data_IF_268278978280
#
_entry.id   IF_268278978280
#
_cell.length_a   1.000
_cell.length_b   1.000
_cell.length_c   1.000
_cell.angle_alpha   90.00
_cell.angle_beta   90.00
_cell.angle_gamma   90.00
#
_symmetry.space_group_name_H-M   'P 1'
#
loop_
_entity.id
_entity.type
_entity.pdbx_description
1 polymer ?
#
# COMPACT_ATOMS: atom_id res chain seq x y z
N UNK A 1 -38.82 -13.75 69.75
CA UNK A 1 -37.46 -13.74 69.06
C UNK A 1 -38.44 -13.94 67.94
N UNK A 2 -38.14 -12.71 67.05
CA UNK A 2 -37.76 -12.75 65.56
C UNK A 2 -37.42 -10.79 65.03
N UNK A 3 -35.94 -11.21 64.44
CA UNK A 3 -35.81 -10.32 64.16
C UNK A 3 -35.61 -9.27 62.97
N UNK A 4 -35.59 -8.39 63.02
CA UNK A 4 -36.26 -6.80 61.97
C UNK A 4 -35.23 -7.69 60.69
N UNK A 5 -35.82 -7.61 59.80
CA UNK A 5 -35.64 -7.74 58.29
C UNK A 5 -35.57 -6.13 57.80
N UNK A 6 -34.42 -5.55 57.51
CA UNK A 6 -33.83 -4.34 56.73
C UNK A 6 -34.02 -4.12 55.59
N UNK A 7 -35.21 -3.85 54.86
CA UNK A 7 -34.62 -3.40 53.77
C UNK A 7 -34.65 -2.37 53.36
N UNK A 8 -33.22 -2.31 52.31
CA UNK A 8 -32.76 -1.55 51.56
C UNK A 8 -33.37 -1.00 50.76
N UNK A 9 -34.55 0.59 51.21
CA UNK A 9 -34.76 1.41 50.65
C UNK A 9 -33.62 2.33 49.85
N UNK A 10 -32.89 2.67 49.27
CA UNK A 10 -32.81 3.10 48.27
C UNK A 10 -33.38 3.81 47.14
N UNK A 11 -33.98 4.81 47.30
CA UNK A 11 -34.86 6.03 46.28
C UNK A 11 -34.57 5.64 45.13
N UNK A 12 -35.31 5.67 44.62
CA UNK A 12 -35.59 5.19 42.75
C UNK A 12 -34.79 6.61 42.28
N UNK A 13 -34.86 7.47 42.73
CA UNK A 13 -34.03 8.53 42.28
C UNK A 13 -32.58 8.58 42.41
N UNK A 14 -32.18 7.65 43.68
CA UNK A 14 -30.88 7.44 43.78
C UNK A 14 -30.47 6.34 43.15
N UNK A 15 -30.87 5.61 42.98
CA UNK A 15 -30.61 4.82 41.66
C UNK A 15 -30.27 4.62 40.65
N UNK A 16 -31.08 6.20 39.86
CA UNK A 16 -31.17 7.06 38.63
C UNK A 16 -29.46 7.24 38.94
N UNK A 17 -29.35 8.19 39.80
CA UNK A 17 -28.27 8.72 39.83
C UNK A 17 -26.74 8.31 39.77
N UNK A 18 -27.04 7.45 40.58
CA UNK A 18 -25.73 6.16 40.77
C UNK A 18 -25.45 5.65 39.13
N UNK A 19 -26.98 4.91 38.82
CA UNK A 19 -26.61 4.99 37.10
C UNK A 19 -25.68 5.23 36.27
N UNK A 20 -26.63 6.66 36.19
CA UNK A 20 -26.34 8.06 35.13
C UNK A 20 -24.47 8.15 35.38
N UNK A 21 -24.22 8.52 37.29
CA UNK A 21 -22.34 8.81 37.03
C UNK A 21 -21.97 7.26 36.74
N UNK A 22 -22.33 6.07 37.05
CA UNK A 22 -21.69 4.90 36.45
C UNK A 22 -21.88 5.37 35.12
N UNK A 23 -22.65 5.65 34.14
CA UNK A 23 -22.39 5.26 32.48
C UNK A 23 -21.71 6.62 32.40
N UNK A 24 -21.87 7.79 32.55
CA UNK A 24 -20.93 8.76 32.43
C UNK A 24 -19.44 8.74 32.48
N UNK A 25 -19.43 7.63 33.80
CA UNK A 25 -17.91 7.72 34.18
C UNK A 25 -17.16 6.47 33.01
N UNK A 26 -18.28 5.46 32.97
CA UNK A 26 -17.81 4.42 31.59
C UNK A 26 -17.66 4.58 30.32
N UNK A 27 -18.33 5.78 29.98
CA UNK A 27 -18.03 6.60 28.74
C UNK A 27 -16.65 7.52 28.23
N UNK A 28 -16.40 8.32 29.55
CA UNK A 28 -15.45 9.14 29.59
C UNK A 28 -14.12 8.13 29.27
N UNK A 29 -14.14 6.69 30.49
CA UNK A 29 -12.65 5.83 30.07
C UNK A 29 -12.75 5.21 28.82
N UNK A 30 -13.32 4.88 28.13
CA UNK A 30 -13.98 4.49 27.29
C UNK A 30 -13.60 5.45 25.68
N UNK A 31 -13.73 6.63 26.24
CA UNK A 31 -13.67 8.02 24.95
C UNK A 31 -11.55 8.30 25.57
N UNK A 32 -11.58 7.88 26.16
CA UNK A 32 -10.28 8.17 26.52
C UNK A 32 -8.83 7.35 26.07
N UNK A 33 -9.65 5.45 26.34
CA UNK A 33 -8.79 4.49 25.53
C UNK A 33 -9.00 4.71 24.21
N UNK A 34 -9.78 5.25 23.54
CA UNK A 34 -9.95 5.47 21.78
C UNK A 34 -9.11 6.58 21.45
N UNK A 35 -9.57 7.07 22.27
CA UNK A 35 -8.42 8.52 21.84
C UNK A 35 -6.55 8.14 21.86
N UNK A 36 -6.42 7.55 23.17
CA UNK A 36 -5.27 7.04 23.81
C UNK A 36 -5.15 5.93 22.71
N UNK A 37 -5.51 4.95 22.23
CA UNK A 37 -5.13 4.03 20.82
C UNK A 37 -5.30 4.89 19.41
N UNK A 38 -5.77 5.81 19.37
CA UNK A 38 -5.71 6.48 17.84
C UNK A 38 -4.50 7.45 17.78
N UNK A 39 -3.80 7.95 19.27
CA UNK A 39 -2.81 8.29 19.35
C UNK A 39 -1.43 7.66 19.32
N UNK A 40 -2.10 6.31 19.86
CA UNK A 40 -1.01 4.93 19.45
C UNK A 40 -0.59 4.48 18.52
N UNK A 41 -1.59 4.54 17.48
CA UNK A 41 -1.36 4.43 16.10
C UNK A 41 -1.06 5.37 15.85
N UNK A 42 -1.11 6.85 15.90
CA UNK A 42 -0.19 7.98 15.32
C UNK A 42 1.19 7.89 15.69
N UNK A 43 1.65 7.94 17.02
CA UNK A 43 2.93 7.57 17.26
C UNK A 43 3.75 6.41 16.70
N UNK A 44 2.88 5.21 16.19
CA UNK A 44 3.93 4.49 15.80
C UNK A 44 3.93 4.93 14.03
N UNK A 45 3.65 5.99 13.38
CA UNK A 45 4.37 5.96 12.10
C UNK A 45 5.30 7.28 12.19
N UNK A 46 5.98 7.54 13.46
CA UNK A 46 6.77 8.85 14.08
C UNK A 46 8.07 7.94 13.93
N UNK A 47 8.15 6.93 13.51
CA UNK A 47 9.83 6.09 13.20
C UNK A 47 10.29 5.77 12.11
N UNK A 48 8.76 6.04 11.20
CA UNK A 48 9.70 5.97 9.59
C UNK A 48 9.75 7.50 8.90
N UNK A 49 11.00 7.78 8.77
CA UNK A 49 11.49 8.89 7.93
C UNK A 49 10.42 9.09 6.48
N UNK A 50 9.50 9.22 6.15
CA UNK A 50 8.93 9.45 4.91
C UNK A 50 9.84 9.21 3.51
N UNK A 51 10.04 8.08 2.93
CA UNK A 51 11.17 8.16 1.91
C UNK A 51 10.90 9.68 0.90
N UNK A 52 12.02 10.18 0.73
CA UNK A 52 11.69 11.27 -0.31
C UNK A 52 11.92 11.09 -1.81
N UNK A 53 11.44 11.43 -2.46
CA UNK A 53 11.29 10.93 -3.88
C UNK A 53 11.95 12.20 -4.54
N UNK A 54 13.04 11.97 -5.68
CA UNK A 54 12.51 12.67 -6.80
C UNK A 54 11.68 12.07 -7.86
N UNK A 55 11.25 13.90 -8.33
CA UNK A 55 9.80 13.73 -9.10
C UNK A 55 10.07 14.74 -10.12
N UNK A 56 8.45 14.67 -11.19
CA UNK A 56 8.70 15.62 -12.19
C UNK A 56 7.51 16.01 -12.16
N UNK A 57 6.53 17.13 -11.96
CA UNK A 57 5.56 17.55 -12.39
C UNK A 57 5.17 17.99 -14.11
N UNK A 58 4.35 17.17 -14.93
CA UNK A 58 4.51 17.56 -16.01
C UNK A 58 3.77 19.23 -16.42
N UNK A 59 3.25 19.13 -17.77
CA UNK A 59 2.50 20.51 -18.39
C UNK A 59 0.92 20.37 -17.88
N UNK A 60 0.43 18.55 -17.36
CA UNK A 60 -0.71 18.43 -17.03
C UNK A 60 -1.01 18.56 -15.86
N UNK A 61 -0.25 18.73 -14.91
CA UNK A 61 -0.14 18.66 -13.74
C UNK A 61 -0.20 16.96 -13.17
N UNK A 62 0.45 16.24 -13.78
CA UNK A 62 0.91 14.57 -13.82
C UNK A 62 2.47 14.40 -12.64
N UNK A 63 2.18 13.55 -11.82
CA UNK A 63 3.24 13.04 -11.30
C UNK A 63 3.89 12.22 -11.49
N UNK A 64 5.61 12.61 -12.24
CA UNK A 64 5.99 10.93 -12.46
C UNK A 64 7.34 10.86 -11.38
N UNK A 65 7.11 9.67 -11.07
CA UNK A 65 8.53 9.34 -9.92
C UNK A 65 9.84 8.78 -10.63
N UNK A 66 11.23 9.55 -10.30
CA UNK A 66 12.47 9.51 -10.51
C UNK A 66 13.23 8.09 -9.97
N UNK A 67 12.35 8.02 -8.71
CA UNK A 67 13.10 7.13 -8.11
C UNK A 67 13.34 8.00 -6.55
N UNK A 68 14.24 6.99 -5.51
CA UNK A 68 14.59 7.62 -4.08
C UNK A 68 15.57 8.87 -4.01
N UNK A 69 15.71 9.73 -3.26
CA UNK A 69 16.37 10.78 -3.55
C UNK A 69 17.52 10.48 -3.04
N UNK A 70 18.07 9.28 -2.35
CA UNK A 70 18.69 8.69 -1.30
C UNK A 70 19.58 7.13 -2.11
N UNK A 71 18.80 7.00 -3.06
CA UNK A 71 19.29 5.91 -3.70
C UNK A 71 18.80 4.40 -3.18
N UNK A 72 17.62 4.77 -1.89
CA UNK A 72 17.22 3.57 -1.30
C UNK A 72 18.01 2.68 -0.38
N UNK A 73 19.27 3.39 0.01
CA UNK A 73 20.15 2.63 1.14
C UNK A 73 19.87 2.00 2.25
N UNK A 74 18.32 2.35 2.72
CA UNK A 74 17.64 1.98 3.84
C UNK A 74 16.27 1.32 3.77
N UNK A 75 15.89 1.01 2.09
CA UNK A 75 14.25 1.03 1.89
C UNK A 75 13.46 -0.12 1.77
N UNK A 76 13.72 -0.42 2.87
CA UNK A 76 12.75 -2.12 2.89
C UNK A 76 11.22 -1.91 2.25
N UNK A 77 10.70 -1.16 2.79
CA UNK A 77 9.22 -0.66 1.99
C UNK A 77 9.26 0.56 2.00
N UNK A 78 8.72 1.03 0.44
CA UNK A 78 8.74 1.56 -0.19
C UNK A 78 7.17 1.87 -0.57
N UNK A 79 6.77 2.80 0.12
CA UNK A 79 5.19 3.40 -0.33
C UNK A 79 5.10 4.95 -0.92
N UNK A 80 4.80 4.50 -1.95
CA UNK A 80 4.47 5.83 -3.16
C UNK A 80 3.32 6.59 -3.01
N UNK A 81 3.19 7.80 -2.71
CA UNK A 81 1.80 8.07 -2.14
C UNK A 81 1.12 8.39 -3.67
N UNK A 82 -0.18 8.51 -3.19
CA UNK A 82 -1.00 8.88 -4.20
C UNK A 82 -0.81 10.10 -4.99
N UNK A 83 0.12 11.19 -4.17
CA UNK A 83 -0.25 12.89 -4.24
C UNK A 83 1.21 13.27 -3.78
N UNK A 84 1.65 14.34 -4.42
CA UNK A 84 2.96 15.28 -4.31
C UNK A 84 2.32 16.17 -4.84
N UNK A 85 2.67 17.59 -4.06
CA UNK A 85 2.27 19.01 -4.34
C UNK A 85 0.44 18.73 -4.50
N UNK A 86 -0.10 18.06 -4.49
CA UNK A 86 -1.71 17.71 -4.27
C UNK A 86 -2.19 17.86 -5.73
N UNK A 87 -0.86 17.07 -6.77
CA UNK A 87 -0.71 16.15 -7.91
C UNK A 87 -1.01 14.98 -7.56
N UNK A 88 -1.42 14.47 -8.53
CA UNK A 88 -1.57 12.78 -8.62
C UNK A 88 -0.22 11.86 -8.72
N UNK A 89 0.19 10.83 -8.56
CA UNK A 89 1.25 10.09 -8.81
C UNK A 89 0.91 9.44 -10.22
N UNK A 90 1.17 9.50 -11.10
CA UNK A 90 0.41 8.77 -12.14
C UNK A 90 1.95 7.38 -13.41
N UNK A 91 2.75 8.25 -13.13
CA UNK A 91 3.80 7.33 -13.38
C UNK A 91 4.96 7.20 -12.46
N UNK A 92 5.75 6.05 -12.99
CA UNK A 92 7.28 5.64 -12.80
C UNK A 92 7.75 5.82 -13.75
N UNK A 93 9.35 6.58 -13.43
CA UNK A 93 10.14 6.35 -14.62
C UNK A 93 10.96 5.53 -15.22
N UNK A 94 11.21 5.51 -16.05
CA UNK A 94 12.49 5.02 -16.54
C UNK A 94 14.05 4.09 -15.77
N UNK A 95 14.05 3.24 -15.11
CA UNK A 95 15.36 2.89 -14.45
C UNK A 95 15.08 3.27 -12.89
N UNK A 96 13.77 3.76 -12.14
CA UNK A 96 13.86 4.84 -10.82
C UNK A 96 13.96 4.54 -9.86
N UNK A 97 14.12 2.79 -10.00
CA UNK A 97 14.23 1.44 -8.73
C UNK A 97 15.26 0.81 -9.31
N UNK A 98 16.18 0.74 -10.56
CA UNK A 98 16.87 0.18 -10.79
C UNK A 98 17.84 -0.75 -9.89
N UNK A 99 18.19 -1.61 -9.68
CA UNK A 99 19.32 -1.98 -8.83
C UNK A 99 19.10 -2.00 -7.30
N UNK A 100 17.95 -1.59 -7.12
CA UNK A 100 17.48 -1.16 -5.68
C UNK A 100 17.68 -2.49 -4.36
N UNK A 101 18.49 -3.15 -4.21
CA UNK A 101 18.81 -4.61 -3.79
C UNK A 101 18.46 -4.59 -2.18
N UNK A 102 17.68 -3.28 -1.70
CA UNK A 102 17.59 -3.20 -0.40
C UNK A 102 15.62 -2.93 -0.59
N UNK A 103 15.02 -2.54 -1.48
CA UNK A 103 13.68 -3.12 -1.43
C UNK A 103 13.30 -3.85 -1.41
N UNK A 104 12.29 -4.62 -0.49
CA UNK A 104 11.51 -6.01 -0.16
C UNK A 104 9.97 -5.47 -0.33
N UNK A 105 9.34 -4.55 0.09
CA UNK A 105 8.04 -4.35 -0.86
C UNK A 105 7.67 -3.12 -1.07
N UNK A 106 7.14 -3.09 -2.50
CA UNK A 106 6.45 -1.46 -2.84
C UNK A 106 5.14 -1.12 -3.04
N UNK A 107 4.37 -0.14 -2.10
CA UNK A 107 3.43 -0.12 -2.53
C UNK A 107 3.04 0.80 -3.31
N UNK A 108 2.04 0.74 -4.61
CA UNK A 108 2.25 1.94 -5.40
C UNK A 108 0.89 2.29 -5.15
N UNK A 109 0.31 3.69 -5.53
CA UNK A 109 -0.94 4.42 -5.62
C UNK A 109 -1.71 3.49 -6.90
N UNK A 110 -3.04 3.79 -6.30
CA UNK A 110 -4.49 3.87 -6.98
C UNK A 110 -4.76 4.31 -8.29
N UNK A 111 -3.92 5.35 -8.26
CA UNK A 111 -4.08 5.94 -10.16
C UNK A 111 -2.62 5.82 -10.58
N UNK A 112 -1.91 5.08 -10.42
CA UNK A 112 -0.99 4.74 -11.47
C UNK A 112 -1.03 4.08 -12.14
N UNK A 113 -0.92 4.61 -13.66
CA UNK A 113 -1.09 4.32 -15.33
C UNK A 113 0.13 3.63 -15.58
N UNK A 114 1.06 4.31 -15.60
CA UNK A 114 2.33 3.67 -15.97
C UNK A 114 3.52 3.43 -15.43
N UNK A 115 4.18 2.56 -15.33
CA UNK A 115 5.75 1.99 -15.35
C UNK A 115 6.73 2.02 -16.27
N UNK A 116 7.98 2.80 -16.17
CA UNK A 116 8.51 2.43 -17.15
C UNK A 116 9.75 1.44 -17.46
N UNK A 117 10.77 1.68 -18.41
CA UNK A 117 11.42 0.77 -18.92
C UNK A 117 12.79 0.70 -17.97
N UNK A 118 12.86 -0.90 -17.39
CA UNK A 118 13.58 -1.53 -15.94
C UNK A 118 13.26 -0.43 -14.91
N UNK A 119 12.21 -0.10 -14.80
CA UNK A 119 11.79 0.68 -13.36
C UNK A 119 11.99 -0.18 -12.05
N UNK A 120 11.96 -1.23 -12.48
CA UNK A 120 12.22 -2.08 -10.75
C UNK A 120 13.72 -2.67 -11.56
N UNK A 121 14.05 -3.14 -12.52
CA UNK A 121 15.03 -3.89 -13.31
C UNK A 121 16.20 -4.28 -11.77
N UNK A 122 16.61 -5.61 -11.42
CA UNK A 122 17.42 -5.57 -11.12
C UNK A 122 17.33 -5.84 -9.65
N UNK A 123 15.71 -5.59 -9.23
CA UNK A 123 15.59 -5.46 -7.21
C UNK A 123 15.31 -6.71 -6.91
N UNK A 124 16.52 -7.71 -6.68
CA UNK A 124 16.11 -8.62 -6.59
C UNK A 124 15.93 -9.09 -4.94
N UNK A 125 16.09 -8.59 -4.04
CA UNK A 125 15.35 -8.72 -3.05
C UNK A 125 13.43 -8.49 -2.62
N UNK A 126 12.66 -7.48 -4.10
CA UNK A 126 11.61 -6.92 -4.28
C UNK A 126 10.45 -8.55 -4.59
N UNK A 127 10.25 -9.07 -2.93
CA UNK A 127 9.27 -9.84 -2.76
C UNK A 127 7.84 -9.85 -2.82
N UNK A 128 7.74 -8.18 -2.78
CA UNK A 128 6.35 -7.90 -2.29
C UNK A 128 5.55 -7.01 -3.26
N UNK A 129 4.87 -6.95 -4.34
CA UNK A 129 4.46 -5.92 -4.84
C UNK A 129 3.03 -6.21 -5.34
N UNK A 130 2.08 -5.23 -5.76
CA UNK A 130 0.38 -5.73 -6.05
C UNK A 130 0.54 -3.91 -7.27
N UNK A 131 0.11 -4.70 -8.13
CA UNK A 131 -0.40 -3.85 -9.17
C UNK A 131 -1.56 -3.14 -9.55
N UNK A 132 -2.09 -1.77 -9.32
CA UNK A 132 -3.22 -1.29 -9.32
C UNK A 132 -4.22 -1.87 -10.38
N UNK A 133 -5.27 -1.72 -10.07
CA UNK A 133 -5.95 -2.06 -11.46
C UNK A 133 -6.11 -0.68 -12.53
N UNK A 134 -5.53 0.19 -12.07
CA UNK A 134 -5.73 1.61 -13.53
C UNK A 134 -4.48 1.52 -13.83
N UNK A 135 -3.34 0.19 -14.21
CA UNK A 135 -2.25 0.35 -14.44
C UNK A 135 -2.96 0.24 -16.28
N UNK A 136 -2.38 1.03 -16.80
CA UNK A 136 -2.69 1.05 -18.34
C UNK A 136 -1.18 0.19 -19.36
N UNK A 137 -0.15 0.22 -18.53
CA UNK A 137 0.93 -0.15 -19.36
C UNK A 137 2.22 -0.47 -18.19
N UNK A 138 3.19 -1.56 -18.95
CA UNK A 138 4.84 -1.70 -18.17
C UNK A 138 5.50 -1.49 -19.33
N UNK A 139 6.93 -1.40 -18.91
CA UNK A 139 7.81 -0.77 -20.08
C UNK A 139 8.50 -2.23 -19.90
N UNK A 140 9.68 -2.43 -20.86
CA UNK A 140 10.44 -3.53 -21.05
C UNK A 140 11.55 -3.94 -20.03
N UNK A 141 11.84 -5.24 -20.09
CA UNK A 141 12.33 -5.17 -18.28
C UNK A 141 12.28 -4.54 -17.03
N UNK A 142 11.13 -4.28 -17.11
CA UNK A 142 10.61 -3.45 -15.79
C UNK A 142 9.97 -4.04 -14.42
N UNK A 143 9.74 -5.43 -14.51
CA UNK A 143 10.64 -6.05 -13.37
C UNK A 143 11.40 -7.47 -13.81
N UNK A 144 12.09 -7.14 -14.37
CA UNK A 144 13.62 -8.95 -14.69
C UNK A 144 14.36 -8.69 -13.51
N UNK A 145 14.74 -9.77 -13.36
CA UNK A 145 15.39 -9.86 -11.98
C UNK A 145 15.08 -9.36 -10.87
N UNK A 146 13.76 -9.17 -10.88
CA UNK A 146 13.09 -9.16 -9.68
C UNK A 146 12.93 -10.28 -8.32
N UNK A 147 12.90 -10.14 -6.66
CA UNK A 147 12.93 -11.47 -6.26
C UNK A 147 11.05 -12.12 -6.17
N UNK A 148 10.16 -10.92 -6.38
CA UNK A 148 8.72 -11.23 -6.73
C UNK A 148 8.45 -12.88 -7.91
N UNK A 149 7.55 -13.88 -7.18
CA UNK A 149 7.51 -14.75 -7.57
C UNK A 149 6.61 -14.83 -8.69
N UNK A 150 5.27 -14.01 -8.31
CA UNK A 150 4.36 -14.11 -9.33
C UNK A 150 3.99 -12.81 -9.75
N UNK A 151 3.48 -12.59 -10.43
CA UNK A 151 3.24 -11.05 -11.17
C UNK A 151 1.59 -11.07 -11.69
N UNK A 152 0.81 -10.38 -11.69
CA UNK A 152 -0.41 -10.70 -11.56
C UNK A 152 -1.33 -9.41 -12.70
N UNK A 153 -1.02 -9.36 -13.57
CA UNK A 153 -1.24 -8.07 -14.17
C UNK A 153 -3.12 -7.50 -14.40
N UNK A 154 -2.93 -6.44 -14.28
CA UNK A 154 -4.17 -5.96 -14.39
C UNK A 154 -5.75 -6.03 -15.18
N UNK A 155 -6.54 -6.09 -15.20
CA UNK A 155 -7.35 -6.75 -16.59
C UNK A 155 -7.50 -6.01 -17.49
N UNK A 156 -7.33 -4.49 -17.37
CA UNK A 156 -6.91 -3.42 -18.37
C UNK A 156 -5.82 -2.95 -19.24
N UNK A 157 -4.74 -3.92 -18.87
CA UNK A 157 -3.44 -3.56 -19.52
C UNK A 157 -3.67 -3.30 -20.76
N UNK A 158 -2.88 -2.43 -21.51
CA UNK A 158 -2.62 -2.14 -22.98
C UNK A 158 -1.36 -2.29 -23.49
N UNK A 159 -0.23 -2.10 -22.74
CA UNK A 159 0.90 -2.34 -23.07
C UNK A 159 1.71 -3.14 -22.30
N UNK A 160 2.43 -4.38 -22.61
CA UNK A 160 3.27 -5.36 -21.32
C UNK A 160 4.55 -4.93 -22.51
N UNK A 161 5.64 -4.58 -22.17
CA UNK A 161 7.30 -4.23 -22.60
C UNK A 161 7.87 -6.18 -22.64
N UNK A 162 8.51 -6.19 -23.35
CA UNK A 162 9.31 -6.95 -23.66
C UNK A 162 10.18 -7.36 -22.51
N UNK A 163 9.83 -8.76 -22.16
CA UNK A 163 10.81 -9.00 -21.05
C UNK A 163 10.76 -8.69 -19.68
N UNK A 164 9.72 -7.80 -19.66
CA UNK A 164 8.95 -7.28 -18.46
C UNK A 164 8.87 -7.73 -17.01
N UNK A 165 9.49 -9.22 -17.20
CA UNK A 165 9.04 -10.43 -16.33
C UNK A 165 10.29 -11.32 -16.63
N UNK A 166 10.87 -10.90 -17.29
CA UNK A 166 12.09 -12.05 -17.39
C UNK A 166 13.07 -12.33 -15.85
N UNK A 167 12.82 -13.65 -15.96
CA UNK A 167 13.06 -15.01 -14.82
C UNK A 167 12.18 -14.43 -13.79
N UNK A 168 10.93 -13.98 -14.09
CA UNK A 168 9.99 -14.38 -12.67
C UNK A 168 9.64 -15.73 -13.36
N UNK A 169 8.80 -16.14 -11.87
CA UNK A 169 8.38 -17.66 -11.69
C UNK A 169 7.17 -18.12 -12.52
N UNK A 170 6.06 -17.22 -12.47
CA UNK A 170 4.75 -16.75 -12.73
C UNK A 170 4.34 -15.74 -13.46
N UNK A 171 3.21 -15.34 -14.09
CA UNK A 171 2.35 -13.87 -14.41
C UNK A 171 1.04 -14.74 -14.59
N UNK A 172 -0.15 -13.91 -14.29
CA UNK A 172 -1.32 -14.13 -14.53
C UNK A 172 -1.52 -12.79 -15.00
N UNK A 173 -2.75 -13.11 -16.48
CA UNK A 173 -2.90 -12.20 -16.94
C UNK A 173 -4.22 -12.40 -17.60
N UNK A 174 -5.10 -11.00 -18.11
CA UNK A 174 -6.56 -11.24 -18.82
C UNK A 174 -6.07 -11.54 -20.29
N UNK A 175 -6.75 -12.48 -20.89
CA UNK A 175 -6.58 -12.72 -22.58
C UNK A 175 -7.21 -11.89 -22.79
N UNK A 176 -6.85 -10.52 -23.94
CA UNK A 176 -7.27 -10.56 -24.83
C UNK A 176 -7.06 -8.94 -24.90
N UNK A 177 -6.86 -8.10 -24.23
CA UNK A 177 -5.57 -6.82 -24.35
C UNK A 177 -4.40 -7.01 -24.86
N UNK A 178 -3.84 -7.63 -24.06
CA UNK A 178 -1.96 -7.90 -24.82
C UNK A 178 -1.85 -8.86 -25.46
N UNK A 179 -0.83 -8.60 -26.47
CA UNK A 179 -0.33 -9.90 -27.21
C UNK A 179 1.59 -9.97 -26.95
N UNK A 180 1.78 -11.41 -27.33
CA UNK A 180 3.43 -11.18 -27.01
C UNK A 180 3.95 -12.35 -25.62
N UNK A 181 3.04 -12.44 -24.74
CA UNK A 181 3.57 -13.47 -23.83
C UNK A 181 4.36 -14.21 -23.97
N UNK A 182 5.22 -15.26 -23.05
CA UNK A 182 4.96 -14.98 -21.65
C UNK A 182 5.77 -13.71 -20.78
N UNK A 183 5.98 -12.58 -21.94
CA UNK A 183 7.14 -11.49 -21.05
C UNK A 183 8.41 -11.66 -20.62
N UNK A 184 8.80 -13.14 -20.96
CA UNK A 184 9.88 -13.37 -20.41
C UNK A 184 10.04 -14.35 -18.83
N UNK A 185 8.91 -14.48 -18.10
CA UNK A 185 8.05 -14.93 -17.16
C UNK A 185 8.47 -16.42 -17.59
N UNK A 186 8.73 -17.30 -16.80
CA UNK A 186 8.59 -19.49 -16.84
C UNK A 186 7.27 -19.50 -17.10
N UNK A 187 6.57 -18.78 -16.78
CA UNK A 187 5.31 -19.50 -16.82
C UNK A 187 4.18 -18.46 -16.83
N UNK A 188 3.02 -18.85 -17.98
CA UNK A 188 2.10 -17.85 -17.95
C UNK A 188 0.58 -18.26 -17.87
N UNK A 189 -0.43 -17.73 -17.02
CA UNK A 189 -1.59 -18.00 -16.57
C UNK A 189 -2.83 -17.18 -17.64
N UNK A 190 -3.14 -17.23 -18.08
CA UNK A 190 -4.70 -16.61 -18.38
C UNK A 190 -5.38 -16.94 -17.19
N UNK A 191 -6.30 -15.41 -16.68
CA UNK A 191 -7.53 -15.70 -15.53
C UNK A 191 -8.58 -15.24 -16.07
N UNK A 192 -9.97 -15.35 -16.20
CA UNK A 192 -11.11 -15.57 -16.07
C UNK A 192 -11.82 -14.27 -15.38
N UNK A 193 -12.70 -13.36 -15.71
CA UNK A 193 -13.60 -12.74 -14.90
C UNK A 193 -14.34 -12.94 -13.83
#
# INVERSE_FOLDING_TARGET
>A
MKKRGRHNFKSKTEQNLISIGIGLVIGIVLIISIIGVIQLMSKNKSKIKPKTFSYEIDENDEVTILGLSDWGKDAALVVIPETIDGKRVESIADNAFSDNNNITSISLPNGLEKIGNRAFYNCSKLTEITLPDSLISVGSESFANCGVTTIRFPKNMVSIGINACLNIENVEYYSGFVTGAPWGAANATAVTE
#
